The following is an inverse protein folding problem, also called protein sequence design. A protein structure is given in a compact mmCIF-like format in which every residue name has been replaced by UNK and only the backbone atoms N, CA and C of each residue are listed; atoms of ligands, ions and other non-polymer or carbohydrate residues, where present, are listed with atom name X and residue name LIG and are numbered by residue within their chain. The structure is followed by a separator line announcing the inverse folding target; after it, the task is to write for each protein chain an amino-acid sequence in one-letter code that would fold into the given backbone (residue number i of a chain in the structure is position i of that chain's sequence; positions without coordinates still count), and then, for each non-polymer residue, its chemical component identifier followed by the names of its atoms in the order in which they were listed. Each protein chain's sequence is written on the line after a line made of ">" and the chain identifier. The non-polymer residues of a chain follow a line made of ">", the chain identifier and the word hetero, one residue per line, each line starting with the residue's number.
data_IF_347493715730
#
_entry.id   IF_347493715730
#
_cell.length_a   1.000
_cell.length_b   1.000
_cell.length_c   1.000
_cell.angle_alpha   90.00
_cell.angle_beta   90.00
_cell.angle_gamma   90.00
#
_symmetry.space_group_name_H-M   'P 1'
#
loop_
_entity.id
_entity.type
_entity.pdbx_description
1 polymer ?
#
# COMPACT_ATOMS: atom_id res chain seq x y z
N UNK A 1 -15.88 -33.12 5.83
CA UNK A 1 -15.77 -31.78 6.44
C UNK A 1 -14.39 -32.28 7.11
N UNK A 2 -13.28 -33.31 7.17
CA UNK A 2 -11.88 -33.82 7.87
C UNK A 2 -10.76 -32.75 7.45
N UNK A 3 -11.09 -32.15 6.52
CA UNK A 3 -9.82 -31.62 5.99
C UNK A 3 -9.66 -29.75 6.17
N UNK A 4 -10.60 -29.35 6.99
CA UNK A 4 -10.63 -28.00 7.83
C UNK A 4 -9.97 -28.75 8.89
N UNK A 5 -10.15 -29.42 9.66
CA UNK A 5 -10.04 -29.23 11.34
C UNK A 5 -8.73 -29.98 11.24
N UNK A 6 -8.17 -30.68 10.58
CA UNK A 6 -6.62 -31.25 10.66
C UNK A 6 -5.41 -29.98 10.26
N UNK A 7 -6.05 -28.66 9.75
CA UNK A 7 -5.56 -27.88 9.39
C UNK A 7 -5.01 -26.76 10.57
N UNK A 8 -6.13 -26.96 11.60
CA UNK A 8 -6.33 -26.30 12.86
C UNK A 8 -5.60 -27.10 13.99
N UNK A 9 -4.99 -28.11 13.93
CA UNK A 9 -4.08 -29.14 14.75
C UNK A 9 -2.64 -28.89 14.50
N UNK A 10 -1.64 -28.64 13.50
CA UNK A 10 -0.47 -28.84 13.22
C UNK A 10 0.37 -27.41 13.50
N UNK A 11 0.04 -26.44 14.31
CA UNK A 11 0.16 -24.73 14.36
C UNK A 11 0.60 -24.92 16.21
N UNK A 12 1.07 -25.42 17.05
CA UNK A 12 0.89 -25.87 18.44
C UNK A 12 2.74 -25.77 18.96
N UNK A 13 3.33 -24.69 18.74
CA UNK A 13 3.96 -24.32 19.96
C UNK A 13 3.87 -22.69 19.76
N UNK A 14 2.86 -22.16 20.22
CA UNK A 14 2.70 -20.53 20.54
C UNK A 14 3.67 -20.45 21.99
N UNK A 15 4.66 -19.89 21.43
CA UNK A 15 6.02 -19.38 21.68
C UNK A 15 5.36 -18.30 22.43
N UNK A 16 5.78 -17.84 23.67
CA UNK A 16 4.96 -17.20 25.01
C UNK A 16 6.48 -15.60 24.30
N UNK A 17 5.90 -14.69 24.19
CA UNK A 17 6.66 -13.45 23.84
C UNK A 17 6.32 -11.84 24.52
N UNK A 18 7.38 -11.32 24.71
CA UNK A 18 6.95 -9.82 25.59
C UNK A 18 6.87 -8.90 24.11
N UNK A 19 5.63 -8.27 24.81
CA UNK A 19 4.81 -7.04 23.61
C UNK A 19 6.53 -5.78 23.50
N UNK A 20 6.70 -5.75 22.82
CA UNK A 20 7.56 -4.44 22.57
C UNK A 20 7.12 -3.02 22.96
N UNK A 21 5.33 -2.96 22.60
CA UNK A 21 4.67 -2.01 22.57
C UNK A 21 4.64 -1.63 24.68
N UNK A 22 4.26 -2.61 25.45
CA UNK A 22 3.78 -2.27 26.90
C UNK A 22 4.65 -3.48 27.76
N UNK A 23 5.33 -4.71 27.21
CA UNK A 23 5.94 -5.36 28.05
C UNK A 23 5.40 -6.68 28.97
N UNK A 24 4.73 -6.81 28.26
CA UNK A 24 3.32 -7.54 28.98
C UNK A 24 4.00 -9.44 28.35
N UNK A 25 4.07 -10.35 28.82
CA UNK A 25 4.06 -11.42 27.97
C UNK A 25 2.46 -11.90 27.40
N UNK A 26 3.14 -12.36 26.33
CA UNK A 26 1.68 -12.74 25.27
C UNK A 26 2.03 -14.28 24.64
N UNK A 27 0.92 -14.87 24.34
CA UNK A 27 1.07 -16.07 23.07
C UNK A 27 1.05 -15.46 22.10
N UNK A 28 2.24 -15.64 21.42
CA UNK A 28 2.18 -14.91 19.71
C UNK A 28 1.27 -16.43 18.55
N UNK A 29 0.42 -15.58 18.16
CA UNK A 29 -0.08 -16.39 17.07
C UNK A 29 1.18 -16.72 15.82
N UNK A 30 1.72 -16.19 15.71
CA UNK A 30 2.70 -15.75 14.36
C UNK A 30 4.29 -16.09 15.16
N UNK A 31 5.40 -16.42 14.43
CA UNK A 31 6.32 -16.27 14.70
C UNK A 31 6.87 -14.74 14.86
N UNK A 32 6.28 -14.01 13.68
CA UNK A 32 6.85 -12.71 13.30
C UNK A 32 6.43 -11.92 14.30
N UNK A 33 5.19 -11.88 14.97
CA UNK A 33 4.59 -11.06 16.26
C UNK A 33 5.40 -10.57 17.18
N UNK A 34 4.95 -9.40 16.99
CA UNK A 34 5.80 -8.49 17.99
C UNK A 34 5.64 -7.40 18.99
N UNK A 35 4.20 -7.78 19.32
CA UNK A 35 3.04 -7.21 19.34
C UNK A 35 1.98 -7.61 20.10
N UNK A 36 1.55 -7.48 21.52
CA UNK A 36 0.51 -8.35 22.13
C UNK A 36 -1.14 -8.21 21.14
N UNK A 37 -1.50 -7.00 20.87
CA UNK A 37 -2.58 -6.76 20.08
C UNK A 37 -2.53 -5.31 19.01
N UNK A 38 -3.59 -5.60 18.28
CA UNK A 38 -3.33 -4.36 17.10
C UNK A 38 -3.51 -2.64 17.92
N UNK A 39 -3.70 -2.96 19.06
CA UNK A 39 -3.61 -1.36 19.68
C UNK A 39 -1.96 -1.21 19.88
N UNK A 40 -1.18 -2.20 20.32
CA UNK A 40 0.02 -1.99 20.88
C UNK A 40 1.11 -1.75 19.79
N UNK A 41 0.53 -2.91 18.62
CA UNK A 41 0.88 -2.07 17.24
C UNK A 41 0.65 -1.00 16.58
N UNK A 42 -0.21 -0.73 16.95
CA UNK A 42 -0.91 0.89 16.13
C UNK A 42 -0.18 1.92 17.13
N UNK A 43 -0.09 1.87 18.42
CA UNK A 43 0.58 2.56 19.58
C UNK A 43 2.25 2.71 19.10
N UNK A 44 3.01 1.19 18.50
CA UNK A 44 4.37 1.43 18.46
C UNK A 44 4.44 2.31 17.20
N UNK A 45 3.10 2.00 16.16
CA UNK A 45 3.75 3.09 15.05
C UNK A 45 3.52 4.56 14.84
N UNK A 46 2.24 4.52 15.50
CA UNK A 46 2.10 6.10 16.25
C UNK A 46 2.58 7.29 17.12
N UNK A 47 3.91 6.65 17.44
CA UNK A 47 4.94 6.92 18.51
C UNK A 47 5.87 6.88 17.79
N UNK A 48 6.30 7.33 16.46
CA UNK A 48 7.60 6.63 15.48
C UNK A 48 8.10 8.32 16.08
N UNK A 49 9.23 8.19 16.85
CA UNK A 49 10.46 9.74 16.29
C UNK A 49 10.94 9.29 15.07
N UNK A 50 10.62 10.74 14.53
CA UNK A 50 11.19 10.36 13.07
C UNK A 50 12.13 12.35 12.78
N UNK A 51 12.47 12.28 12.21
CA UNK A 51 13.50 13.49 11.52
C UNK A 51 13.02 14.28 11.01
N UNK A 52 12.76 15.81 11.37
CA UNK A 52 11.67 16.94 10.43
C UNK A 52 13.06 16.92 8.82
N UNK A 53 11.66 16.93 7.77
CA UNK A 53 12.28 17.20 6.59
C UNK A 53 13.14 18.73 6.68
N UNK A 54 12.38 19.70 6.62
CA UNK A 54 12.37 20.81 7.05
C UNK A 54 14.21 21.22 7.45
N UNK A 55 13.58 21.07 8.80
CA UNK A 55 15.46 21.44 9.78
C UNK A 55 16.02 20.21 10.29
N UNK A 56 15.77 19.01 10.22
CA UNK A 56 17.07 18.02 10.37
C UNK A 56 16.38 17.70 12.30
N UNK A 57 15.56 18.08 12.94
CA UNK A 57 15.44 17.98 14.14
C UNK A 57 14.54 16.08 14.67
N UNK A 58 14.93 16.03 15.51
CA UNK A 58 13.76 14.74 15.78
C UNK A 58 12.42 14.77 16.53
N UNK A 59 11.70 14.25 16.19
CA UNK A 59 10.24 15.02 16.86
C UNK A 59 9.26 13.76 16.59
N UNK A 60 8.19 13.38 17.67
CA UNK A 60 7.02 12.53 17.26
C UNK A 60 5.98 12.70 16.48
N UNK A 61 5.92 12.26 15.17
CA UNK A 61 4.97 12.52 14.84
C UNK A 61 3.40 12.11 15.26
N UNK A 62 2.53 13.37 15.14
CA UNK A 62 1.07 13.10 15.94
C UNK A 62 0.67 12.11 14.37
N UNK A 63 0.86 11.88 13.79
CA UNK A 63 1.05 10.84 12.30
C UNK A 63 1.34 10.29 11.50
N UNK A 64 1.10 8.99 10.89
CA UNK A 64 1.91 7.99 10.43
C UNK A 64 2.68 8.49 9.39
N UNK A 65 2.52 9.58 8.57
CA UNK A 65 2.85 10.13 7.11
C UNK A 65 3.24 11.42 8.14
N UNK A 66 3.57 11.64 9.22
CA UNK A 66 3.89 13.31 9.44
C UNK A 66 5.42 13.33 9.20
N UNK A 67 5.81 14.61 8.73
CA UNK A 67 6.90 14.79 8.15
C UNK A 67 8.03 16.24 8.60
N UNK A 68 6.93 16.94 9.20
CA UNK A 68 7.42 18.36 9.66
C UNK A 68 7.30 18.28 11.47
N UNK A 69 8.08 18.63 11.98
CA UNK A 69 8.02 18.78 13.77
C UNK A 69 6.76 19.98 14.00
N UNK A 70 6.47 20.97 13.19
CA UNK A 70 5.96 22.27 13.25
C UNK A 70 5.04 22.56 12.12
N UNK A 71 3.87 23.24 12.17
CA UNK A 71 3.42 23.99 11.38
C UNK A 71 4.16 25.02 10.15
N UNK A 72 5.12 24.97 10.72
CA UNK A 72 5.81 26.67 10.43
C UNK A 72 6.45 25.89 9.36
N UNK A 73 7.60 24.80 9.97
CA UNK A 73 8.59 23.80 9.27
C UNK A 73 7.35 23.32 7.77
N UNK A 74 6.52 23.31 7.99
CA UNK A 74 5.28 22.40 6.88
C UNK A 74 5.37 23.82 6.00
N UNK A 75 4.40 24.71 6.23
CA UNK A 75 4.48 25.95 5.50
C UNK A 75 5.80 26.11 4.65
N UNK A 76 7.16 26.57 5.06
CA UNK A 76 8.32 26.62 5.11
C UNK A 76 8.76 25.93 3.47
N UNK A 77 8.42 24.66 3.96
CA UNK A 77 8.80 23.54 2.83
C UNK A 77 7.58 23.41 1.78
N UNK A 78 6.59 24.71 2.13
CA UNK A 78 5.54 24.37 1.04
C UNK A 78 5.74 25.71 -0.03
N UNK A 79 6.61 26.32 0.56
CA UNK A 79 7.10 27.53 -0.12
C UNK A 79 7.79 27.72 -1.73
N UNK A 80 8.53 26.15 -0.95
CA UNK A 80 9.77 25.71 -2.09
C UNK A 80 8.61 25.33 -3.61
N UNK A 81 9.63 26.31 -4.37
CA UNK A 81 9.15 25.82 -6.23
C UNK A 81 8.74 24.34 -6.43
N UNK A 82 7.39 23.91 -6.91
CA UNK A 82 7.72 22.97 -7.49
C UNK A 82 8.61 22.30 -7.93
N UNK A 83 9.17 21.07 -8.32
CA UNK A 83 10.29 20.57 -9.24
C UNK A 83 9.88 20.92 -10.65
N UNK A 84 10.88 20.89 -11.59
CA UNK A 84 10.93 21.10 -12.59
C UNK A 84 9.95 20.14 -13.24
N UNK A 85 9.34 20.56 -14.29
CA UNK A 85 8.43 19.58 -15.51
C UNK A 85 9.38 18.49 -16.12
N UNK A 86 9.12 17.25 -16.66
CA UNK A 86 10.10 16.05 -16.15
C UNK A 86 9.81 15.83 -18.11
N UNK A 87 9.53 16.73 -18.87
CA UNK A 87 9.35 16.90 -20.25
C UNK A 87 7.86 16.41 -20.76
N UNK A 88 7.81 16.91 -22.33
CA UNK A 88 6.40 16.49 -22.78
C UNK A 88 6.09 14.92 -23.04
N UNK A 89 4.84 14.49 -22.66
CA UNK A 89 4.65 13.34 -22.85
C UNK A 89 3.08 13.48 -23.68
N UNK A 90 2.13 12.24 -24.23
CA UNK A 90 1.15 11.84 -25.01
C UNK A 90 0.17 11.73 -23.55
N UNK A 91 -1.10 12.14 -23.64
CA UNK A 91 -2.37 11.42 -22.64
C UNK A 91 -2.65 10.06 -23.01
N UNK A 92 -2.68 9.24 -22.06
CA UNK A 92 -2.98 7.37 -22.43
C UNK A 92 -4.43 7.60 -22.55
N UNK A 93 -5.60 8.80 -22.64
CA UNK A 93 -6.73 9.08 -22.92
C UNK A 93 -7.18 9.50 -23.91
N UNK A 94 -6.66 10.65 -24.03
CA UNK A 94 -7.03 11.52 -25.48
C UNK A 94 -5.70 11.55 -26.70
N UNK A 95 -4.77 11.26 -26.14
CA UNK A 95 -3.10 11.64 -27.02
C UNK A 95 -3.32 12.34 -26.88
N UNK A 96 -3.49 14.10 -26.49
CA UNK A 96 -2.78 15.19 -26.54
C UNK A 96 -1.70 15.27 -25.96
N UNK A 97 -0.53 15.86 -26.28
CA UNK A 97 0.85 16.23 -25.47
C UNK A 97 0.45 17.33 -24.12
N UNK A 98 1.20 16.92 -22.69
CA UNK A 98 1.34 17.64 -21.84
C UNK A 98 2.53 17.45 -21.07
N UNK A 99 2.68 18.48 -20.35
CA UNK A 99 3.80 18.71 -19.02
C UNK A 99 3.74 18.34 -17.86
N UNK A 100 3.85 16.83 -17.68
CA UNK A 100 3.80 16.37 -16.05
C UNK A 100 4.66 17.02 -15.60
N UNK A 101 4.55 17.61 -14.27
CA UNK A 101 5.26 17.78 -12.82
C UNK A 101 5.38 16.63 -11.81
N UNK A 102 4.74 15.15 -12.65
CA UNK A 102 5.69 13.93 -11.90
C UNK A 102 5.45 13.06 -12.52
N UNK A 103 6.64 12.10 -12.42
CA UNK A 103 6.66 10.66 -13.43
C UNK A 103 5.88 9.68 -13.43
N UNK A 104 4.48 9.92 -12.98
CA UNK A 104 3.43 9.02 -12.80
C UNK A 104 2.50 9.13 -13.07
N UNK A 105 2.24 10.43 -13.85
CA UNK A 105 1.18 11.06 -14.05
C UNK A 105 1.45 11.18 -16.09
N UNK A 106 0.09 10.52 -15.92
CA UNK A 106 -0.11 9.33 -17.36
C UNK A 106 -1.06 9.96 -18.28
N UNK A 107 -2.19 10.90 -17.49
CA UNK A 107 -2.96 11.68 -18.28
C UNK A 107 -3.52 13.33 -17.86
N UNK A 108 -3.22 13.92 -18.93
CA UNK A 108 -3.29 15.41 -19.23
C UNK A 108 -3.75 16.08 -18.23
N UNK A 109 -5.64 15.79 -17.67
CA UNK A 109 -6.22 15.81 -16.78
C UNK A 109 -6.75 15.18 -15.84
N UNK A 110 -7.42 15.85 -14.92
CA UNK A 110 -8.67 14.62 -13.80
C UNK A 110 -9.64 14.18 -14.84
N UNK A 111 -9.75 14.65 -15.56
CA UNK A 111 -11.04 14.50 -16.40
C UNK A 111 -11.23 13.08 -17.21
N UNK A 112 -9.49 13.23 -18.27
CA UNK A 112 -8.85 12.07 -18.69
C UNK A 112 -8.93 10.42 -17.63
N UNK A 113 -8.17 11.04 -16.29
CA UNK A 113 -8.21 9.54 -15.77
C UNK A 113 -9.10 9.29 -15.24
N UNK A 114 -10.20 10.06 -15.14
CA UNK A 114 -11.50 9.62 -15.03
C UNK A 114 -12.64 8.25 -15.66
N UNK A 115 -12.46 9.23 -16.70
CA UNK A 115 -12.69 8.32 -18.09
C UNK A 115 -12.19 7.56 -18.30
N UNK A 116 -10.80 6.85 -18.25
CA UNK A 116 -10.09 5.75 -18.38
C UNK A 116 -10.68 4.57 -17.67
N UNK A 117 -11.00 5.14 -16.21
CA UNK A 117 -11.20 4.18 -14.84
C UNK A 117 -12.46 3.33 -15.14
N UNK A 118 -13.60 4.98 -15.84
CA UNK A 118 -14.79 4.59 -16.01
C UNK A 118 -14.84 3.41 -17.57
N UNK A 119 -13.93 3.78 -18.35
CA UNK A 119 -13.84 2.70 -19.33
C UNK A 119 -13.31 1.34 -19.28
N UNK A 120 -12.19 1.12 -18.40
CA UNK A 120 -11.77 0.38 -17.37
C UNK A 120 -13.24 -1.06 -16.51
N UNK A 121 -13.97 0.03 -16.07
CA UNK A 121 -14.85 -0.85 -15.33
C UNK A 121 -16.05 -0.88 -16.23
N UNK A 122 -16.36 -0.65 -17.08
CA UNK A 122 -17.23 -0.76 -18.41
C UNK A 122 -16.65 -2.40 -18.81
N UNK A 123 -15.50 -2.27 -19.53
CA UNK A 123 -14.68 -3.48 -20.16
C UNK A 123 -14.69 -4.88 -19.04
N UNK A 124 -14.49 -4.32 -17.98
CA UNK A 124 -14.45 -5.46 -16.86
C UNK A 124 -16.22 -6.59 -16.61
N UNK A 125 -17.11 -5.38 -16.53
CA UNK A 125 -18.63 -5.76 -16.59
C UNK A 125 -19.01 -6.52 -17.98
N UNK A 126 -18.23 -5.96 -19.53
CA UNK A 126 -18.50 -6.47 -20.52
C UNK A 126 -17.71 -7.73 -21.27
N UNK A 127 -16.61 -8.19 -20.48
CA UNK A 127 -15.39 -8.97 -20.56
C UNK A 127 -16.66 -10.37 -20.14
N UNK A 128 -16.91 -11.39 -20.97
CA UNK A 128 -17.61 -12.54 -21.34
C UNK A 128 -16.27 -13.30 -20.46
N UNK A 129 -16.95 -13.83 -19.84
CA UNK A 129 -15.97 -15.32 -19.12
C UNK A 129 -15.61 -16.24 -20.23
N UNK A 130 -14.59 -16.12 -21.08
CA UNK A 130 -14.01 -16.94 -21.67
C UNK A 130 -12.92 -17.24 -21.05
N UNK A 131 -13.22 -18.68 -19.85
CA UNK A 131 -12.71 -19.93 -19.37
C UNK A 131 -11.95 -20.57 -20.66
N UNK A 132 -10.51 -20.34 -20.63
CA UNK A 132 -9.93 -21.42 -21.61
C UNK A 132 -10.28 -22.27 -21.38
N UNK A 133 -10.82 -23.53 -21.64
CA UNK A 133 -10.86 -24.93 -21.58
C UNK A 133 -9.84 -25.46 -21.64
N UNK A 134 -9.63 -25.99 -20.16
CA UNK A 134 -8.70 -26.94 -20.65
C UNK A 134 -9.25 -28.56 -20.47
N UNK A 135 -8.83 -28.39 -22.19
CA UNK A 135 -9.08 -30.11 -22.56
C UNK A 135 -8.38 -30.49 -22.90
N UNK A 136 -8.28 -31.49 -21.76
CA UNK A 136 -6.97 -32.42 -21.23
C UNK A 136 -7.38 -33.54 -22.31
N UNK A 137 -6.97 -33.48 -23.51
CA UNK A 137 -6.85 -34.56 -24.53
C UNK A 137 -6.48 -36.03 -24.16
N UNK A 138 -6.59 -36.29 -23.19
CA UNK A 138 -6.07 -37.90 -23.56
C UNK A 138 -5.48 -38.53 -24.57
N UNK A 139 -4.37 -37.87 -24.88
CA UNK A 139 -3.67 -38.75 -26.32
C UNK A 139 -3.54 -40.53 -25.75
N UNK A 140 -3.65 -41.09 -26.95
CA UNK A 140 -3.88 -42.57 -26.95
C UNK A 140 -2.57 -43.13 -26.74
N UNK A 141 -2.16 -43.98 -25.85
CA UNK A 141 -1.02 -45.16 -25.99
C UNK A 141 -1.71 -46.75 -26.37
N UNK A 142 -1.69 -46.82 -27.81
CA UNK A 142 -0.75 -48.18 -27.86
C UNK A 142 -2.01 -49.51 -27.47
#
# INVERSE_FOLDING_TARGET
>A
AASLEARRGATELKKTKICENCGKVYRAARADSRFCSLKCFGASISTSHRTCVWCGQPFVAKRHDGKYCTFECSVEAAKKPPPPPIGERACGWCGATFTPQRKDKHFCSRSCAVNQRRARAREVEVAPALVPGFVCELVAAE
#
